data_IF_153816652827
#
_entry.id   IF_153816652827
#
_cell.length_a   1.000
_cell.length_b   1.000
_cell.length_c   1.000
_cell.angle_alpha   90.00
_cell.angle_beta   90.00
_cell.angle_gamma   90.00
#
_symmetry.space_group_name_H-M   'P 1'
#
loop_
_entity.id
_entity.type
_entity.pdbx_description
1 polymer ?
#
# COMPACT_ATOMS: atom_id res chain seq x y z
N UNK A 1 -6.95 -2.40 -39.53
CA UNK A 1 -7.14 -1.55 -38.55
C UNK A 1 -8.80 -1.43 -38.15
N UNK A 2 -8.94 -2.40 -37.11
CA UNK A 2 -10.65 -2.68 -36.55
C UNK A 2 -10.68 -1.46 -35.55
N UNK A 3 -11.80 -0.53 -36.12
CA UNK A 3 -12.78 0.43 -35.30
C UNK A 3 -12.27 0.69 -34.00
N UNK A 4 -12.00 1.90 -33.50
CA UNK A 4 -11.98 2.44 -32.17
C UNK A 4 -13.58 2.77 -32.07
N UNK A 5 -14.20 1.74 -30.97
CA UNK A 5 -15.13 1.92 -30.70
C UNK A 5 -15.17 3.22 -30.17
N UNK A 6 -15.95 4.55 -30.10
CA UNK A 6 -16.22 5.85 -30.32
C UNK A 6 -16.41 5.99 -28.70
N UNK A 7 -15.55 5.75 -27.85
CA UNK A 7 -15.90 5.47 -26.36
C UNK A 7 -16.55 6.98 -25.98
N UNK A 8 -17.58 7.01 -25.34
CA UNK A 8 -18.55 8.30 -24.36
C UNK A 8 -17.95 8.21 -23.31
N UNK A 9 -17.20 9.41 -22.70
CA UNK A 9 -17.22 9.46 -21.79
C UNK A 9 -18.33 9.07 -20.47
N UNK A 10 -18.05 8.38 -19.27
CA UNK A 10 -19.01 7.82 -18.78
C UNK A 10 -19.83 6.51 -19.03
N UNK A 11 -19.43 6.15 -20.46
CA UNK A 11 -20.02 4.44 -20.87
C UNK A 11 -20.16 3.21 -19.74
N UNK A 12 -19.04 3.28 -19.16
CA UNK A 12 -18.89 2.66 -18.12
C UNK A 12 -19.88 2.15 -16.38
N UNK A 13 -19.91 3.73 -16.04
CA UNK A 13 -20.86 4.07 -15.09
C UNK A 13 -22.24 3.74 -15.57
N UNK A 14 -22.71 4.70 -16.90
CA UNK A 14 -24.16 4.59 -17.34
C UNK A 14 -24.83 2.94 -17.41
N UNK A 15 -24.12 2.21 -17.36
CA UNK A 15 -25.15 0.91 -17.35
C UNK A 15 -25.27 1.07 -16.01
N UNK A 16 -24.95 1.28 -14.99
CA UNK A 16 -25.54 1.00 -13.55
C UNK A 16 -26.53 1.84 -13.05
N UNK A 17 -26.61 3.15 -14.07
CA UNK A 17 -27.16 4.88 -13.87
C UNK A 17 -28.78 4.18 -14.39
N UNK A 18 -28.47 4.12 -15.47
CA UNK A 18 -29.53 3.95 -16.57
C UNK A 18 -29.93 2.89 -17.10
N UNK A 19 -29.66 1.31 -17.04
CA UNK A 19 -29.34 0.05 -17.87
C UNK A 19 -30.64 0.66 -19.52
N UNK A 20 -31.32 -0.19 -19.89
CA UNK A 20 -31.71 -0.01 -20.83
C UNK A 20 -32.26 1.59 -21.06
N UNK A 21 -32.65 2.10 -19.92
CA UNK A 21 -33.49 3.50 -19.92
C UNK A 21 -32.92 4.69 -21.10
N UNK A 22 -33.52 5.10 -22.00
CA UNK A 22 -33.60 5.85 -23.26
C UNK A 22 -33.87 7.80 -22.50
N UNK A 23 -33.56 8.18 -23.30
CA UNK A 23 -33.00 9.61 -22.80
C UNK A 23 -35.29 10.04 -22.23
N UNK A 24 -36.07 9.26 -22.87
CA UNK A 24 -37.54 9.58 -22.37
C UNK A 24 -38.20 8.25 -21.33
N UNK A 25 -37.01 7.98 -20.30
CA UNK A 25 -37.30 7.31 -19.58
C UNK A 25 -38.02 7.83 -18.39
N UNK A 26 -39.38 7.17 -17.90
CA UNK A 26 -39.96 8.18 -16.87
C UNK A 26 -40.86 6.91 -16.22
N UNK A 27 -39.94 6.75 -14.59
CA UNK A 27 -39.94 5.72 -13.80
C UNK A 27 -41.05 6.28 -12.54
N UNK A 28 -42.56 5.05 -13.22
CA UNK A 28 -43.60 5.62 -12.61
C UNK A 28 -43.10 5.68 -10.72
N UNK A 29 -43.72 6.37 -10.23
CA UNK A 29 -43.56 6.68 -8.30
C UNK A 29 -45.22 5.78 -8.06
N UNK A 30 -45.61 4.27 -8.59
CA UNK A 30 -47.09 3.78 -7.94
C UNK A 30 -46.63 3.69 -6.19
N UNK A 31 -47.44 4.67 -5.25
CA UNK A 31 -47.52 4.34 -4.35
C UNK A 31 -46.70 4.89 -3.13
N UNK A 32 -45.65 5.12 -3.68
CA UNK A 32 -44.71 5.89 -2.08
C UNK A 32 -44.39 7.19 -2.91
N UNK A 33 -43.75 8.25 -1.67
CA UNK A 33 -43.62 9.71 -1.43
C UNK A 33 -42.14 9.68 -2.17
N UNK A 34 -41.59 8.64 -2.80
CA UNK A 34 -40.15 8.69 -3.42
C UNK A 34 -39.79 9.68 -4.55
N UNK A 35 -41.22 10.43 -5.08
CA UNK A 35 -41.63 11.09 -6.25
C UNK A 35 -40.94 10.64 -7.87
N UNK A 36 -41.24 10.66 -9.18
CA UNK A 36 -41.12 10.64 -10.37
C UNK A 36 -39.34 10.23 -11.01
N UNK A 37 -38.64 9.87 -11.41
CA UNK A 37 -37.63 10.28 -12.25
C UNK A 37 -37.27 9.64 -13.67
N UNK A 38 -36.91 10.44 -13.86
CA UNK A 38 -36.33 11.04 -15.20
C UNK A 38 -35.31 10.82 -16.50
N UNK A 39 -35.28 10.05 -17.68
CA UNK A 39 -34.40 10.62 -18.75
C UNK A 39 -33.50 9.11 -18.50
N UNK A 40 -32.22 9.03 -19.21
CA UNK A 40 -30.69 8.26 -18.54
C UNK A 40 -30.61 8.21 -17.70
N UNK A 41 -29.74 8.96 -17.04
CA UNK A 41 -29.04 9.49 -15.59
C UNK A 41 -30.66 9.53 -14.57
N UNK A 42 -31.97 9.12 -14.77
CA UNK A 42 -32.70 8.85 -13.79
C UNK A 42 -32.98 10.48 -12.70
N UNK A 43 -33.11 11.41 -13.13
CA UNK A 43 -32.96 12.45 -12.85
C UNK A 43 -34.49 12.91 -12.00
N UNK A 44 -34.14 12.87 -10.49
CA UNK A 44 -35.01 12.66 -9.26
C UNK A 44 -35.88 13.81 -9.49
N UNK A 45 -37.49 14.11 -9.22
CA UNK A 45 -38.25 15.25 -9.06
C UNK A 45 -38.10 15.52 -7.44
N UNK A 46 -38.51 14.06 -6.82
CA UNK A 46 -37.53 14.54 -4.96
C UNK A 46 -37.10 15.10 -4.40
N UNK A 47 -35.80 15.18 -5.43
CA UNK A 47 -34.63 15.57 -4.61
C UNK A 47 -34.29 16.76 -5.37
N UNK A 48 -34.91 17.21 -6.70
CA UNK A 48 -35.33 18.13 -7.18
C UNK A 48 -34.06 18.32 -8.50
N UNK A 49 -33.08 17.24 -9.07
CA UNK A 49 -32.51 16.95 -10.24
C UNK A 49 -33.26 17.38 -11.58
N UNK A 50 -34.15 16.77 -11.35
CA UNK A 50 -34.98 17.09 -13.00
C UNK A 50 -35.26 18.47 -13.02
N UNK A 51 -35.53 19.23 -12.00
CA UNK A 51 -36.00 20.47 -12.00
C UNK A 51 -34.43 21.15 -12.89
N UNK A 52 -33.65 21.21 -11.81
CA UNK A 52 -32.16 21.33 -12.26
C UNK A 52 -31.38 20.90 -13.68
N UNK A 53 -31.63 19.91 -14.12
CA UNK A 53 -31.58 19.66 -15.75
C UNK A 53 -32.75 20.98 -16.38
N UNK A 54 -34.06 20.91 -16.45
CA UNK A 54 -34.93 21.46 -17.32
C UNK A 54 -34.46 22.90 -16.95
N UNK A 55 -33.62 23.41 -16.04
CA UNK A 55 -33.41 25.06 -15.88
C UNK A 55 -32.11 25.02 -16.15
N UNK A 56 -31.01 23.92 -16.49
CA UNK A 56 -29.81 24.43 -17.25
C UNK A 56 -29.61 24.01 -18.77
N UNK A 57 -31.01 23.27 -19.07
CA UNK A 57 -31.29 22.67 -20.85
C UNK A 57 -31.89 23.94 -21.46
N UNK A 58 -31.61 23.98 -23.23
CA UNK A 58 -32.16 24.76 -23.51
C UNK A 58 -33.94 24.54 -23.86
N UNK A 59 -34.39 23.24 -23.10
CA UNK A 59 -35.25 22.96 -23.16
C UNK A 59 -36.60 23.53 -22.26
N UNK A 60 -35.97 24.44 -21.23
CA UNK A 60 -36.14 25.07 -20.12
C UNK A 60 -37.30 26.14 -20.12
N UNK A 61 -37.85 27.13 -21.82
CA UNK A 61 -39.09 26.97 -22.10
C UNK A 61 -40.26 26.81 -22.18
N UNK A 62 -39.55 24.84 -22.56
CA UNK A 62 -40.72 24.48 -22.94
C UNK A 62 -41.86 23.29 -21.79
N UNK A 63 -40.94 23.82 -20.82
CA UNK A 63 -41.54 23.14 -19.05
C UNK A 63 -42.09 24.36 -18.62
N UNK A 64 -42.10 25.58 -19.27
CA UNK A 64 -42.60 26.58 -18.32
C UNK A 64 -44.47 26.61 -17.63
N UNK A 65 -44.45 26.77 -16.43
CA UNK A 65 -45.69 26.27 -15.58
C UNK A 65 -46.18 24.61 -15.32
N UNK A 66 -45.19 24.08 -15.95
CA UNK A 66 -45.25 22.57 -15.54
C UNK A 66 -44.27 21.81 -14.39
N UNK A 67 -44.53 20.96 -13.80
CA UNK A 67 -43.63 20.95 -12.24
C UNK A 67 -43.48 19.18 -13.10
N UNK A 68 -42.37 18.80 -12.42
CA UNK A 68 -41.42 17.45 -12.24
C UNK A 68 -42.89 16.58 -11.60
N UNK A 69 -42.72 14.87 -11.76
CA UNK A 69 -44.00 14.41 -11.52
C UNK A 69 -45.76 14.57 -11.88
N UNK A 70 -45.91 15.08 -12.65
CA UNK A 70 -47.46 15.75 -12.86
C UNK A 70 -47.51 15.21 -14.42
N UNK A 71 -48.67 14.76 -15.23
CA UNK A 71 -48.80 13.94 -16.61
C UNK A 71 -48.66 15.52 -17.34
N UNK A 72 -48.55 17.05 -17.24
CA UNK A 72 -48.39 18.08 -18.16
C UNK A 72 -46.47 18.04 -18.67
N UNK A 73 -46.14 17.68 -17.46
CA UNK A 73 -44.36 17.80 -17.51
C UNK A 73 -43.98 16.01 -18.70
N UNK A 74 -44.54 15.14 -17.89
CA UNK A 74 -44.48 13.45 -18.40
C UNK A 74 -44.46 13.73 -19.74
N UNK A 75 -45.70 14.45 -20.95
CA UNK A 75 -46.14 14.24 -21.83
C UNK A 75 -44.72 15.36 -22.90
N UNK A 76 -44.57 16.55 -21.65
CA UNK A 76 -43.55 17.71 -22.31
C UNK A 76 -42.25 16.47 -22.88
N UNK A 77 -41.50 16.16 -21.21
CA UNK A 77 -40.33 15.50 -21.58
C UNK A 77 -40.46 13.91 -22.78
N UNK A 78 -41.67 13.27 -22.72
CA UNK A 78 -41.64 11.87 -23.58
C UNK A 78 -41.75 12.82 -24.81
N UNK A 79 -42.23 13.97 -25.46
CA UNK A 79 -42.34 14.37 -26.80
C UNK A 79 -40.70 14.58 -27.19
N UNK A 80 -39.81 15.57 -25.90
CA UNK A 80 -38.94 15.66 -26.38
C UNK A 80 -37.89 14.65 -26.59
N UNK A 81 -37.70 13.83 -26.39
CA UNK A 81 -37.08 12.62 -26.14
C UNK A 81 -37.60 11.63 -27.78
N UNK A 82 -38.59 11.87 -28.49
CA UNK A 82 -39.30 11.65 -29.32
C UNK A 82 -38.89 12.41 -30.76
N UNK A 83 -39.04 13.50 -30.52
CA UNK A 83 -38.80 14.57 -31.48
C UNK A 83 -37.56 15.24 -31.69
N UNK A 84 -36.35 15.22 -30.42
CA UNK A 84 -35.73 15.88 -30.32
C UNK A 84 -34.01 14.90 -30.59
N UNK A 85 -33.73 14.87 -31.28
CA UNK A 85 -32.48 13.71 -31.14
C UNK A 85 -30.93 14.14 -30.14
N UNK A 86 -31.14 15.41 -30.24
CA UNK A 86 -30.40 16.18 -29.21
C UNK A 86 -30.70 15.60 -27.74
N UNK A 87 -31.67 15.64 -27.37
CA UNK A 87 -31.92 15.33 -26.22
C UNK A 87 -31.52 14.18 -24.97
N UNK A 88 -31.55 13.28 -25.04
CA UNK A 88 -29.99 12.67 -25.07
C UNK A 88 -29.11 13.19 -24.51
N UNK A 89 -27.84 13.69 -25.62
CA UNK A 89 -26.82 14.43 -25.44
C UNK A 89 -26.83 15.84 -24.56
N UNK A 90 -28.39 16.55 -24.40
CA UNK A 90 -28.27 17.24 -23.44
C UNK A 90 -28.13 16.91 -21.99
N UNK A 91 -28.88 15.62 -21.49
CA UNK A 91 -28.85 14.78 -20.34
C UNK A 91 -27.27 14.92 -20.03
N UNK A 92 -26.31 14.34 -20.69
CA UNK A 92 -24.76 13.85 -20.70
C UNK A 92 -24.44 14.78 -20.32
N UNK A 93 -24.37 16.02 -21.55
CA UNK A 93 -23.63 17.31 -21.20
C UNK A 93 -24.16 18.05 -19.72
N UNK A 94 -25.40 17.71 -19.11
CA UNK A 94 -25.80 18.09 -17.77
C UNK A 94 -24.99 17.45 -16.78
N UNK A 95 -24.46 15.98 -17.07
CA UNK A 95 -24.19 15.64 -15.64
C UNK A 95 -22.72 15.70 -15.60
N UNK A 96 -22.04 15.98 -17.10
CA UNK A 96 -20.85 16.48 -17.20
C UNK A 96 -20.15 17.91 -16.65
N UNK A 97 -21.40 18.77 -17.16
CA UNK A 97 -20.87 20.09 -16.93
C UNK A 97 -21.51 20.23 -15.70
N UNK A 98 -22.09 19.66 -14.26
CA UNK A 98 -22.35 19.82 -13.73
C UNK A 98 -21.84 18.95 -12.23
N UNK A 99 -21.06 17.74 -12.66
CA UNK A 99 -20.58 17.06 -11.77
C UNK A 99 -19.32 16.36 -12.13
N UNK A 100 -19.01 16.13 -13.53
CA UNK A 100 -17.89 15.62 -13.42
C UNK A 100 -16.76 16.92 -13.56
N UNK A 101 -16.80 17.54 -14.69
CA UNK A 101 -15.91 18.82 -14.81
C UNK A 101 -15.39 19.96 -13.70
N UNK A 102 -16.73 19.57 -12.94
CA UNK A 102 -16.09 20.37 -11.41
C UNK A 102 -15.42 19.83 -10.75
N UNK A 103 -15.35 18.20 -10.58
CA UNK A 103 -14.46 17.16 -9.85
C UNK A 103 -12.84 17.20 -10.32
N UNK A 104 -12.91 17.63 -11.97
CA UNK A 104 -11.77 17.43 -12.57
C UNK A 104 -11.38 18.59 -11.77
N UNK A 105 -11.73 19.84 -12.14
CA UNK A 105 -10.82 20.79 -11.26
C UNK A 105 -10.44 20.82 -9.99
N UNK A 106 -11.73 20.46 -8.97
CA UNK A 106 -10.83 19.93 -7.66
C UNK A 106 -10.05 19.30 -7.51
N UNK A 107 -10.24 18.02 -8.35
CA UNK A 107 -9.24 16.98 -7.97
C UNK A 107 -7.52 18.22 -8.81
N UNK A 108 -7.52 18.50 -9.55
CA UNK A 108 -6.39 19.36 -10.04
C UNK A 108 -5.88 20.46 -8.88
N UNK A 109 -6.96 20.84 -8.28
CA UNK A 109 -6.78 22.00 -7.15
C UNK A 109 -6.06 20.94 -6.35
N UNK A 110 -6.55 20.30 -5.80
CA UNK A 110 -6.02 19.17 -4.60
C UNK A 110 -4.57 18.74 -4.94
N UNK A 111 -3.79 19.02 -6.26
CA UNK A 111 -2.33 18.28 -6.26
C UNK A 111 -2.84 16.80 -7.38
N UNK A 112 -4.25 16.46 -7.38
CA UNK A 112 -4.82 15.21 -8.26
C UNK A 112 -5.13 15.52 -9.48
N UNK A 113 -4.37 15.96 -10.70
CA UNK A 113 -4.49 16.42 -11.76
C UNK A 113 -4.39 14.92 -12.62
N UNK A 114 -5.82 14.27 -12.84
CA UNK A 114 -6.19 13.12 -13.92
C UNK A 114 -6.45 13.47 -15.14
N UNK A 115 -6.68 14.79 -15.58
CA UNK A 115 -6.62 15.29 -16.95
C UNK A 115 -6.54 14.54 -18.12
N UNK A 116 -4.91 13.88 -18.17
CA UNK A 116 -4.37 13.33 -19.00
C UNK A 116 -3.93 12.17 -18.66
N UNK A 117 -5.02 11.98 -17.81
CA UNK A 117 -5.22 9.80 -17.61
C UNK A 117 -6.22 9.43 -18.90
N UNK A 118 -5.41 7.82 -18.83
CA UNK A 118 -6.48 7.35 -19.67
C UNK A 118 -8.39 7.29 -19.89
N UNK A 119 -8.77 6.89 -20.66
CA UNK A 119 -10.46 6.66 -20.84
C UNK A 119 -10.99 6.06 -19.62
N UNK A 120 -10.32 5.15 -19.37
CA UNK A 120 -11.07 4.37 -17.69
C UNK A 120 -10.88 4.88 -16.83
N UNK A 121 -9.66 5.91 -16.63
CA UNK A 121 -9.77 6.42 -15.88
C UNK A 121 -11.15 8.39 -15.11
N UNK A 122 -11.15 8.53 -16.57
CA UNK A 122 -11.95 9.34 -16.91
C UNK A 122 -13.43 8.61 -16.25
N UNK A 123 -13.72 7.56 -17.12
CA UNK A 123 -15.12 7.23 -16.60
C UNK A 123 -15.02 6.60 -15.52
N UNK A 124 -13.93 6.64 -14.36
CA UNK A 124 -14.07 6.19 -12.90
C UNK A 124 -14.05 7.64 -12.35
N UNK A 125 -13.69 8.87 -12.40
CA UNK A 125 -14.02 10.12 -12.27
C UNK A 125 -15.38 10.62 -12.83
N UNK A 126 -15.89 10.33 -13.34
CA UNK A 126 -17.69 10.61 -13.97
C UNK A 126 -17.92 9.49 -13.06
N UNK A 127 -18.18 8.22 -12.38
CA UNK A 127 -19.02 7.18 -12.13
C UNK A 127 -18.75 8.17 -10.61
N UNK A 128 -17.48 8.77 -9.94
CA UNK A 128 -16.99 9.32 -8.56
C UNK A 128 -18.04 10.34 -8.53
N UNK A 129 -18.05 10.88 -9.59
CA UNK A 129 -18.57 12.18 -9.33
C UNK A 129 -19.96 12.39 -9.33
N UNK A 130 -20.61 11.21 -10.24
CA UNK A 130 -22.30 11.26 -9.81
C UNK A 130 -22.63 10.70 -8.35
N UNK A 131 -21.89 9.64 -7.90
CA UNK A 131 -22.22 8.86 -6.89
C UNK A 131 -21.90 9.17 -5.25
N UNK A 132 -20.44 10.21 -5.33
CA UNK A 132 -19.57 10.94 -4.28
C UNK A 132 -20.21 12.15 -4.26
N UNK A 133 -20.39 12.78 -5.21
CA UNK A 133 -20.48 14.34 -5.51
C UNK A 133 -19.09 15.19 -5.08
N UNK A 134 -19.69 16.17 -4.41
CA UNK A 134 -18.44 16.47 -3.57
C UNK A 134 -16.94 16.14 -2.75
N UNK A 135 -17.29 14.75 -2.65
CA UNK A 135 -16.32 14.24 -2.11
C UNK A 135 -15.56 13.54 -2.36
N UNK A 136 -15.83 13.28 -4.11
CA UNK A 136 -14.85 13.04 -5.50
C UNK A 136 -13.44 12.87 -4.49
N UNK A 137 -13.30 13.83 -4.92
CA UNK A 137 -11.35 13.98 -4.30
C UNK A 137 -11.08 13.26 -3.05
N UNK A 138 -11.89 13.42 -1.91
CA UNK A 138 -11.55 12.85 -0.35
C UNK A 138 -11.40 11.45 -0.99
N UNK A 139 -12.48 10.29 -1.55
CA UNK A 139 -12.25 9.01 -1.41
C UNK A 139 -11.08 9.01 -2.87
N UNK A 140 -10.68 9.16 -3.68
CA UNK A 140 -9.99 9.02 -4.30
C UNK A 140 -8.25 9.34 -3.38
N UNK A 141 -8.43 10.58 -2.89
CA UNK A 141 -7.15 10.35 -2.57
C UNK A 141 -6.89 9.47 -0.94
N UNK A 142 -8.17 8.97 0.10
CA UNK A 142 -7.80 7.96 0.76
C UNK A 142 -7.78 6.52 0.12
N UNK A 143 -8.27 6.37 -0.88
CA UNK A 143 -7.59 5.31 -1.74
C UNK A 143 -6.25 5.29 -1.91
N UNK A 144 -5.33 6.30 -2.34
CA UNK A 144 -4.15 6.32 -3.01
C UNK A 144 -3.47 6.33 -1.70
N UNK A 145 -3.54 6.88 -0.66
CA UNK A 145 -2.80 7.12 0.52
C UNK A 145 -3.20 5.55 1.18
N UNK A 146 -4.32 4.52 1.06
CA UNK A 146 -4.28 3.56 2.07
C UNK A 146 -3.18 2.45 1.10
N UNK A 147 -3.31 2.65 -0.59
CA UNK A 147 -2.58 1.76 -0.99
C UNK A 147 -1.15 2.04 -1.16
N UNK A 148 -0.74 3.33 -1.36
CA UNK A 148 0.47 3.88 -1.57
C UNK A 148 1.38 4.40 -0.23
N UNK A 149 0.77 4.75 0.77
CA UNK A 149 0.65 5.73 1.68
C UNK A 149 0.82 7.07 2.09
N UNK A 150 0.95 8.10 2.27
CA UNK A 150 0.68 9.58 2.59
C UNK A 150 1.53 10.41 1.62
N UNK A 151 2.76 9.79 1.26
CA UNK A 151 3.81 10.58 0.58
C UNK A 151 3.94 9.79 -0.79
N UNK A 152 2.83 8.92 -1.27
CA UNK A 152 2.35 8.59 -2.85
C UNK A 152 2.78 9.52 -4.10
N UNK A 153 3.34 9.17 -5.09
CA UNK A 153 3.83 10.44 -6.09
C UNK A 153 2.44 9.65 -7.34
N UNK A 154 1.91 10.53 -7.79
CA UNK A 154 1.11 9.97 -8.72
C UNK A 154 1.61 9.97 -9.78
N UNK A 155 2.70 10.07 -10.35
CA UNK A 155 3.19 10.24 -11.61
C UNK A 155 3.57 8.87 -11.69
N UNK A 156 3.44 8.13 -10.22
CA UNK A 156 4.72 6.43 -10.44
C UNK A 156 2.65 5.69 -10.25
N UNK A 157 2.36 6.32 -10.00
CA UNK A 157 0.90 5.75 -10.83
C UNK A 157 0.64 5.04 -11.36
N UNK A 158 -0.23 3.87 -12.05
CA UNK A 158 -0.56 3.37 -12.87
C UNK A 158 -1.81 4.03 -13.18
N UNK A 159 -2.71 3.95 -14.37
CA UNK A 159 -4.50 4.19 -14.46
C UNK A 159 -4.78 2.83 -13.63
N UNK A 160 -4.32 1.11 -14.18
CA UNK A 160 -5.12 0.33 -13.35
C UNK A 160 -4.69 0.62 -11.08
N UNK A 161 -3.59 0.81 -11.20
CA UNK A 161 -3.32 0.84 -9.55
C UNK A 161 -4.23 2.15 -9.12
N UNK A 162 -4.44 3.29 -9.64
CA UNK A 162 -5.39 4.06 -9.28
C UNK A 162 -6.92 3.68 -9.61
N UNK A 163 -7.10 3.34 -10.53
CA UNK A 163 -8.66 2.41 -10.57
C UNK A 163 -8.74 1.29 -9.03
N UNK A 164 -7.81 0.56 -8.96
CA UNK A 164 -7.83 -0.77 -8.28
C UNK A 164 -8.12 -0.28 -6.73
N UNK A 165 -6.71 1.21 -6.44
CA UNK A 165 -7.16 1.71 -5.56
C UNK A 165 -8.12 2.45 -5.14
N UNK A 166 -8.93 3.02 -5.56
CA UNK A 166 -9.85 4.00 -5.75
C UNK A 166 -11.34 2.92 -5.37
N UNK A 167 -11.08 2.07 -5.69
CA UNK A 167 -12.10 0.98 -5.55
C UNK A 167 -12.39 -0.31 -4.50
N UNK A 168 -10.97 -0.24 -4.11
CA UNK A 168 -10.87 -0.92 -2.61
C UNK A 168 -11.21 -0.68 -1.76
N UNK A 169 -11.14 1.10 -1.50
CA UNK A 169 -11.73 2.42 -0.84
C UNK A 169 -12.81 2.18 -0.42
N UNK A 170 -13.38 2.17 -1.76
CA UNK A 170 -15.34 2.54 -1.83
C UNK A 170 -15.73 1.22 -1.08
N UNK A 171 -15.39 0.21 -1.67
CA UNK A 171 -15.63 -1.37 -0.53
C UNK A 171 -15.09 -0.94 0.70
N UNK A 172 -14.07 -1.03 1.18
CA UNK A 172 -13.41 -1.10 2.38
C UNK A 172 -14.26 0.18 3.22
N UNK A 173 -14.88 0.73 2.58
CA UNK A 173 -16.17 2.16 3.30
C UNK A 173 -17.07 1.82 3.49
N UNK A 174 -17.60 1.01 2.26
CA UNK A 174 -19.13 1.18 1.98
C UNK A 174 -19.59 1.61 3.24
N UNK A 175 -19.70 0.83 4.06
CA UNK A 175 -21.18 0.75 5.48
C UNK A 175 -20.49 2.27 6.08
N UNK A 176 -19.55 2.93 5.99
CA UNK A 176 -19.35 4.01 6.44
C UNK A 176 -19.90 5.22 5.74
N UNK A 177 -19.35 4.96 4.61
CA UNK A 177 -19.85 5.90 3.46
C UNK A 177 -21.43 6.20 3.22
N UNK A 178 -22.08 4.73 3.53
CA UNK A 178 -23.34 4.64 2.88
C UNK A 178 -24.32 4.30 4.45
N UNK A 179 -23.60 4.63 5.87
CA UNK A 179 -23.96 4.17 7.14
C UNK A 179 -26.00 4.84 7.14
N UNK A 180 -26.31 5.29 6.26
CA UNK A 180 -28.03 5.77 6.28
C UNK A 180 -28.82 5.08 5.12
N UNK A 181 -28.11 3.96 4.48
CA UNK A 181 -28.83 3.42 3.53
C UNK A 181 -29.09 1.66 4.36
N UNK A 182 -29.53 1.22 3.95
CA UNK A 182 -29.98 -0.31 4.38
C UNK A 182 -29.16 -1.20 4.00
N UNK A 183 -28.73 -2.34 4.85
CA UNK A 183 -27.85 -3.37 4.82
C UNK A 183 -27.86 -3.73 3.27
N UNK A 184 -29.15 -3.79 2.54
CA UNK A 184 -29.37 -4.45 1.37
C UNK A 184 -28.99 -3.33 0.51
N UNK A 185 -28.96 -2.04 0.60
CA UNK A 185 -28.57 -1.17 -0.63
C UNK A 185 -27.18 -1.47 -0.71
N UNK A 186 -26.60 -1.58 0.62
CA UNK A 186 -24.92 -0.90 0.96
C UNK A 186 -24.67 -2.78 0.42
N UNK A 187 -25.25 -4.03 0.24
CA UNK A 187 -24.74 -4.97 -0.66
C UNK A 187 -24.99 -4.91 -1.98
N UNK A 188 -25.83 -4.34 -2.67
CA UNK A 188 -26.12 -3.65 -4.01
C UNK A 188 -25.16 -3.02 -4.40
N UNK A 189 -24.84 -2.05 -3.72
CA UNK A 189 -23.41 -1.43 -4.09
C UNK A 189 -22.07 -2.41 -3.90
N UNK A 190 -21.89 -3.24 -3.18
CA UNK A 190 -20.97 -3.75 -2.82
C UNK A 190 -20.63 -4.25 -4.28
N UNK A 191 -21.85 -5.08 -5.33
CA UNK A 191 -21.63 -5.77 -6.18
C UNK A 191 -21.38 -4.88 -7.75
N UNK A 192 -22.09 -3.39 -7.10
CA UNK A 192 -21.95 -2.51 -8.38
C UNK A 192 -20.28 -2.21 -8.82
N UNK A 193 -19.86 -1.43 -7.46
CA UNK A 193 -18.63 -1.04 -6.74
C UNK A 193 -17.08 -2.47 -7.87
N UNK A 194 -17.56 -3.57 -7.37
CA UNK A 194 -16.62 -4.85 -7.70
C UNK A 194 -16.89 -5.04 -9.40
N UNK A 195 -17.91 -4.80 -10.03
CA UNK A 195 -18.36 -5.05 -11.42
C UNK A 195 -17.99 -3.83 -11.96
N UNK A 196 -17.99 -2.64 -11.57
CA UNK A 196 -16.99 -1.40 -12.09
C UNK A 196 -15.59 -1.31 -11.68
N UNK A 197 -15.32 -1.79 -11.48
CA UNK A 197 -13.39 -1.91 -10.89
C UNK A 197 -13.10 -2.97 -12.01
N UNK A 198 -13.80 -4.35 -12.21
CA UNK A 198 -13.51 -5.35 -13.02
C UNK A 198 -13.52 -4.28 -14.98
N UNK A 199 -14.61 -4.11 -14.93
CA UNK A 199 -14.96 -3.55 -16.65
C UNK A 199 -14.01 -2.04 -16.43
N UNK A 200 -13.73 -1.31 -15.61
CA UNK A 200 -12.83 -0.29 -15.92
C UNK A 200 -11.11 -0.83 -15.82
N UNK A 201 -10.67 -1.83 -15.06
CA UNK A 201 -9.00 -2.68 -14.87
C UNK A 201 -9.21 -3.12 -16.52
N UNK A 202 -10.24 -3.59 -17.17
CA UNK A 202 -10.66 -4.43 -18.57
C UNK A 202 -10.44 -3.53 -19.68
N UNK A 203 -10.99 -2.19 -19.36
CA UNK A 203 -10.74 -0.82 -20.12
C UNK A 203 -10.05 -0.40 -20.31
N UNK A 204 -8.61 -0.24 -19.18
CA UNK A 204 -7.96 0.48 -18.99
C UNK A 204 -6.64 -0.74 -20.20
N UNK A 205 -6.85 -2.07 -19.53
CA UNK A 205 -6.09 -2.78 -20.57
C UNK A 205 -6.27 -3.22 -21.97
N UNK A 206 -7.57 -3.40 -22.63
CA UNK A 206 -7.91 -3.51 -23.95
C UNK A 206 -8.05 -1.78 -24.35
N UNK A 207 -8.01 -0.88 -24.05
CA UNK A 207 -8.89 0.27 -24.50
C UNK A 207 -10.30 0.44 -25.35
N UNK A 208 -11.08 -0.94 -24.74
CA UNK A 208 -12.19 -1.32 -24.97
C UNK A 208 -12.91 -1.19 -23.73
N UNK A 209 -14.33 -0.32 -23.69
CA UNK A 209 -15.45 -0.44 -22.88
C UNK A 209 -16.08 -1.73 -22.47
N UNK A 210 -16.52 -2.34 -21.36
CA UNK A 210 -16.68 -3.59 -21.71
C UNK A 210 -18.45 -3.04 -22.04
N UNK A 211 -19.45 -3.96 -22.41
CA UNK A 211 -20.14 -3.64 -23.21
C UNK A 211 -21.72 -4.06 -21.69
N UNK A 212 -22.64 -4.11 -22.22
CA UNK A 212 -23.91 -4.03 -21.37
C UNK A 212 -24.13 -5.70 -20.88
N UNK A 213 -23.84 -6.73 -21.60
CA UNK A 213 -23.93 -7.98 -21.41
C UNK A 213 -22.62 -8.45 -20.24
N UNK A 214 -21.35 -7.81 -20.72
CA UNK A 214 -20.05 -7.71 -19.89
C UNK A 214 -20.31 -7.31 -18.64
N UNK A 215 -21.07 -6.63 -18.50
CA UNK A 215 -21.03 -5.70 -17.15
C UNK A 215 -22.59 -6.36 -16.20
N UNK A 216 -23.15 -6.71 -17.00
CA UNK A 216 -24.20 -7.75 -16.05
C UNK A 216 -23.69 -9.13 -15.84
N UNK A 217 -22.57 -9.85 -16.46
CA UNK A 217 -21.78 -10.38 -16.44
C UNK A 217 -20.67 -10.58 -15.06
N UNK A 218 -20.18 -9.57 -14.79
CA UNK A 218 -19.63 -9.15 -14.01
C UNK A 218 -20.08 -8.60 -12.67
N UNK A 219 -21.19 -8.02 -12.79
CA UNK A 219 -22.31 -7.73 -11.41
C UNK A 219 -22.58 -9.52 -10.99
N UNK A 220 -23.02 -10.34 -11.62
CA UNK A 220 -23.50 -11.86 -11.29
C UNK A 220 -21.92 -12.59 -10.71
N UNK A 221 -20.99 -12.28 -11.16
CA UNK A 221 -19.93 -12.60 -11.04
C UNK A 221 -19.26 -12.12 -9.16
N UNK A 222 -19.33 -10.45 -9.30
CA UNK A 222 -19.35 -9.78 -7.94
C UNK A 222 -20.21 -10.23 -7.04
N UNK A 223 -21.38 -10.96 -7.39
CA UNK A 223 -21.77 -11.63 -6.01
C UNK A 223 -21.08 -12.32 -4.65
N UNK A 224 -21.23 -12.46 -3.55
CA UNK A 224 -20.57 -13.25 -2.52
C UNK A 224 -19.98 -14.87 -2.72
N UNK A 225 -18.81 -14.65 -2.85
CA UNK A 225 -18.88 -16.15 -3.15
C UNK A 225 -19.03 -17.11 -1.58
N UNK A 226 -20.00 -18.07 -2.34
CA UNK A 226 -20.20 -19.21 -0.62
C UNK A 226 -20.26 -20.58 -1.42
N UNK A 227 -20.98 -21.62 -0.19
CA UNK A 227 -20.73 -23.18 -0.63
C UNK A 227 -21.37 -23.27 -1.55
N UNK A 228 -20.83 -24.72 -2.53
CA UNK A 228 -21.32 -24.23 -3.83
C UNK A 228 -21.22 -23.91 -5.06
N UNK A 229 -20.56 -22.65 -4.71
CA UNK A 229 -19.72 -21.93 -5.67
C UNK A 229 -18.64 -23.27 -6.11
N UNK A 230 -17.67 -22.38 -7.19
CA UNK A 230 -16.65 -22.96 -7.91
C UNK A 230 -16.05 -22.16 -8.67
N UNK A 231 -14.90 -22.45 -8.91
CA UNK A 231 -13.89 -21.58 -10.14
C UNK A 231 -12.87 -20.70 -9.18
N UNK A 232 -11.93 -19.80 -10.55
CA UNK A 232 -11.09 -18.96 -10.29
C UNK A 232 -11.20 -18.11 -9.18
N UNK A 233 -11.90 -17.79 -9.09
CA UNK A 233 -12.26 -16.65 -7.94
C UNK A 233 -12.49 -17.47 -6.52
N UNK A 234 -12.87 -18.50 -6.17
CA UNK A 234 -12.42 -19.22 -5.34
C UNK A 234 -11.61 -20.32 -5.04
N UNK A 235 -10.49 -20.57 -6.11
CA UNK A 235 -9.52 -20.98 -6.38
C UNK A 235 -8.64 -19.94 -5.77
N UNK A 236 -8.58 -18.64 -6.05
CA UNK A 236 -7.54 -17.37 -5.53
C UNK A 236 -8.24 -16.96 -4.12
N UNK A 237 -9.49 -16.94 -3.58
CA UNK A 237 -9.46 -16.78 -2.37
C UNK A 237 -9.22 -18.39 -1.25
N UNK A 238 -9.26 -19.25 -1.82
CA UNK A 238 -8.97 -20.46 -1.09
C UNK A 238 -6.96 -20.34 -0.94
N UNK A 239 -6.05 -20.36 -2.08
CA UNK A 239 -4.84 -20.00 -2.22
C UNK A 239 -4.42 -18.60 -0.96
N UNK A 240 -5.33 -17.69 -1.33
CA UNK A 240 -4.94 -16.57 -0.18
C UNK A 240 -5.11 -16.54 1.19
N UNK A 241 -6.20 -17.61 1.35
CA UNK A 241 -6.58 -18.18 2.80
C UNK A 241 -5.37 -18.81 3.37
N UNK A 242 -5.11 -19.79 2.45
CA UNK A 242 -4.07 -20.86 2.52
C UNK A 242 -2.59 -20.30 3.27
N UNK A 243 -2.64 -19.01 2.15
CA UNK A 243 -1.15 -18.23 2.34
C UNK A 243 -0.86 -17.59 3.54
N UNK A 244 -2.41 -16.65 4.11
CA UNK A 244 -2.52 -15.93 5.24
C UNK A 244 -2.66 -17.22 6.41
N UNK A 245 -2.69 -18.82 6.31
CA UNK A 245 -2.93 -20.06 6.93
C UNK A 245 -3.81 -20.05 7.90
N UNK A 246 -5.35 -20.00 7.64
CA UNK A 246 -6.39 -19.79 7.86
C UNK A 246 -6.35 -21.27 7.71
N UNK A 247 -7.01 -21.82 8.60
CA UNK A 247 -7.23 -23.15 8.62
C UNK A 247 -8.38 -23.23 9.21
N UNK A 248 -9.30 -25.02 8.93
CA UNK A 248 -10.34 -25.30 9.20
C UNK A 248 -10.32 -25.38 10.61
N UNK A 249 -11.56 -25.91 11.43
CA UNK A 249 -12.23 -25.87 12.81
C UNK A 249 -11.84 -26.96 13.43
N UNK A 250 -10.56 -28.21 12.65
CA UNK A 250 -10.15 -29.10 12.99
C UNK A 250 -8.19 -28.94 13.13
N UNK A 251 -8.39 -28.24 12.38
CA UNK A 251 -7.11 -27.37 12.69
C UNK A 251 -6.03 -27.83 11.14
N UNK A 252 -6.38 -27.96 9.78
CA UNK A 252 -6.18 -28.49 8.83
C UNK A 252 -5.61 -27.21 8.25
N UNK A 253 -4.92 -27.10 7.43
CA UNK A 253 -4.61 -26.42 6.20
C UNK A 253 -5.65 -26.84 4.85
N UNK A 254 -6.35 -25.82 3.88
CA UNK A 254 -7.18 -25.64 3.20
C UNK A 254 -6.49 -26.05 1.89
N UNK A 255 -6.89 -26.75 0.44
CA UNK A 255 -6.11 -27.14 -0.45
C UNK A 255 -6.93 -26.44 -1.73
N UNK A 256 -6.33 -25.47 -2.18
CA UNK A 256 -7.17 -24.98 -3.43
C UNK A 256 -7.45 -25.79 -4.19
N UNK A 257 -8.32 -26.05 -4.36
CA UNK A 257 -9.39 -26.86 -5.37
C UNK A 257 -10.18 -26.14 -6.46
N UNK A 258 -10.84 -24.85 -5.90
CA UNK A 258 -11.51 -24.04 -6.63
C UNK A 258 -13.25 -24.21 -6.69
N UNK A 259 -13.50 -25.26 -5.17
CA UNK A 259 -14.80 -25.65 -5.03
C UNK A 259 -14.72 -25.17 -3.63
N UNK A 260 -15.87 -24.36 -3.17
CA UNK A 260 -16.57 -24.08 -2.02
C UNK A 260 -17.33 -24.68 -1.44
N UNK A 261 -16.43 -25.72 -0.51
CA UNK A 261 -16.94 -26.41 0.03
C UNK A 261 -16.85 -26.28 1.63
N UNK A 262 -17.19 -27.51 2.20
CA UNK A 262 -16.88 -26.96 4.10
C UNK A 262 -15.83 -26.38 4.42
N UNK A 263 -14.64 -26.72 4.11
CA UNK A 263 -13.16 -26.51 4.39
C UNK A 263 -12.79 -25.03 4.08
N UNK A 264 -13.76 -24.52 3.03
CA UNK A 264 -13.58 -23.18 2.62
C UNK A 264 -14.31 -22.12 3.65
N UNK A 265 -15.32 -22.72 3.68
CA UNK A 265 -16.27 -21.96 4.80
C UNK A 265 -15.55 -21.45 5.90
N UNK A 266 -15.20 -22.83 6.84
CA UNK A 266 -14.38 -22.90 8.18
C UNK A 266 -13.22 -21.93 8.49
N UNK A 267 -12.14 -22.33 6.69
CA UNK A 267 -11.07 -20.94 7.03
C UNK A 267 -12.02 -19.43 7.08
N UNK A 268 -12.49 -19.66 5.99
CA UNK A 268 -13.35 -17.93 5.48
C UNK A 268 -13.70 -17.51 6.91
N UNK A 269 -14.64 -18.32 7.67
CA UNK A 269 -15.43 -18.05 9.10
C UNK A 269 -14.19 -17.25 9.82
N UNK A 270 -13.18 -18.48 10.04
CA UNK A 270 -11.94 -17.73 10.61
C UNK A 270 -11.49 -16.78 10.36
N UNK A 271 -10.76 -16.62 8.80
CA UNK A 271 -10.58 -15.00 8.45
C UNK A 271 -11.46 -13.77 8.99
N UNK A 272 -13.00 -14.26 8.89
CA UNK A 272 -13.95 -13.02 9.29
C UNK A 272 -13.91 -12.54 10.56
N UNK A 273 -13.40 -13.57 11.64
CA UNK A 273 -13.45 -13.53 12.75
C UNK A 273 -12.48 -12.81 13.53
N UNK A 274 -11.22 -13.01 12.74
CA UNK A 274 -10.06 -12.74 12.90
C UNK A 274 -9.79 -11.15 12.87
N UNK A 275 -10.73 -10.57 10.99
CA UNK A 275 -10.47 -9.39 11.09
C UNK A 275 -11.80 -8.60 11.41
N UNK A 276 -12.62 -9.41 12.56
CA UNK A 276 -13.51 -8.27 13.10
C UNK A 276 -14.90 -7.94 12.21
N UNK A 277 -15.23 -9.23 11.07
CA UNK A 277 -15.76 -8.55 10.20
C UNK A 277 -17.14 -9.53 10.87
N UNK A 278 -18.17 -9.46 10.21
CA UNK A 278 -19.63 -10.41 10.39
C UNK A 278 -18.93 -11.97 9.96
N UNK A 279 -19.07 -12.48 10.44
CA UNK A 279 -19.34 -14.17 10.24
C UNK A 279 -20.21 -14.86 9.59
N UNK A 280 -20.15 -14.02 8.13
CA UNK A 280 -21.19 -14.47 7.33
C UNK A 280 -20.96 -16.02 6.69
N UNK A 281 -20.00 -16.40 6.66
CA UNK A 281 -19.33 -18.05 6.00
C UNK A 281 -19.60 -18.04 4.26
N UNK A 282 -19.79 -16.50 4.09
CA UNK A 282 -19.89 -16.33 2.22
C UNK A 282 -18.58 -14.96 2.24
N UNK A 283 -17.92 -14.72 1.17
CA UNK A 283 -17.11 -13.90 0.66
C UNK A 283 -17.62 -13.06 -0.02
N UNK A 284 -18.14 -11.43 0.76
CA UNK A 284 -18.81 -10.43 0.11
C UNK A 284 -17.48 -10.02 -0.69
N UNK A 285 -17.30 -8.98 -1.58
CA UNK A 285 -16.46 -7.99 -2.04
C UNK A 285 -15.36 -7.54 -0.97
N UNK A 286 -16.19 -6.82 -0.10
CA UNK A 286 -15.45 -6.33 1.25
C UNK A 286 -14.19 -7.63 1.53
N UNK A 287 -14.98 -9.26 1.69
CA UNK A 287 -14.27 -9.75 2.44
C UNK A 287 -12.87 -9.84 1.73
N UNK A 288 -13.07 -9.84 -0.05
CA UNK A 288 -12.08 -10.30 -0.79
C UNK A 288 -10.87 -9.29 -0.70
N UNK A 289 -11.28 -7.92 -1.02
CA UNK A 289 -10.26 -7.02 -0.30
C UNK A 289 -9.77 -6.77 1.00
N UNK A 290 -10.45 -7.08 2.40
CA UNK A 290 -9.64 -7.79 3.48
C UNK A 290 -8.72 -8.46 3.32
N UNK A 291 -8.82 -9.86 2.92
CA UNK A 291 -8.18 -10.58 2.39
C UNK A 291 -6.81 -10.41 1.56
N UNK A 292 -6.94 -9.49 0.48
CA UNK A 292 -5.31 -8.98 -0.21
C UNK A 292 -4.89 -8.04 0.54
N UNK A 293 -5.51 -7.25 1.20
CA UNK A 293 -4.94 -6.01 2.33
C UNK A 293 -4.19 -7.05 3.17
N UNK A 294 -4.57 -8.19 3.78
CA UNK A 294 -3.59 -8.88 4.79
C UNK A 294 -2.08 -9.38 4.00
N UNK A 295 -2.43 -10.36 2.52
CA UNK A 295 -1.52 -10.58 1.46
C UNK A 295 -0.57 -9.69 1.46
N UNK A 296 -0.78 -8.50 1.28
CA UNK A 296 -0.27 -7.21 0.42
C UNK A 296 0.34 -6.77 2.08
N UNK A 297 0.16 -6.85 3.55
CA UNK A 297 0.84 -6.46 4.44
C UNK A 297 1.71 -7.80 4.53
N UNK A 298 1.45 -8.75 4.67
CA UNK A 298 2.27 -10.15 4.60
C UNK A 298 3.70 -9.50 4.27
N UNK A 299 3.35 -9.27 2.46
CA UNK A 299 4.13 -9.42 1.71
C UNK A 299 5.44 -7.92 2.01
N UNK A 300 4.92 -6.98 2.65
CA UNK A 300 5.69 -5.67 2.93
C UNK A 300 6.29 -6.22 4.51
N UNK A 301 5.21 -7.29 5.02
CA UNK A 301 6.08 -7.39 6.77
C UNK A 301 7.52 -8.17 5.69
N UNK A 302 7.32 -9.11 5.24
CA UNK A 302 8.21 -10.18 5.12
C UNK A 302 9.70 -9.36 4.45
N UNK A 303 9.32 -8.23 3.62
CA UNK A 303 10.34 -7.39 2.53
C UNK A 303 10.71 -6.30 3.70
N UNK A 304 10.32 -5.81 4.73
CA UNK A 304 11.25 -5.15 5.94
C UNK A 304 11.79 -6.15 6.62
N UNK A 305 11.39 -7.00 6.93
CA UNK A 305 12.21 -8.42 7.38
C UNK A 305 13.25 -8.03 6.90
N UNK A 306 13.39 -8.64 5.72
CA UNK A 306 14.32 -9.35 5.03
C UNK A 306 15.68 -7.97 4.78
N UNK A 307 15.07 -7.18 4.92
CA UNK A 307 15.70 -5.51 4.35
C UNK A 307 16.44 -5.20 5.68
N UNK A 308 15.65 -5.91 6.80
CA UNK A 308 16.22 -5.49 8.09
C UNK A 308 17.53 -6.09 8.41
N UNK A 309 16.69 -7.63 8.49
CA UNK A 309 18.40 -8.43 7.94
C UNK A 309 19.29 -8.61 7.56
N UNK A 310 18.94 -7.64 6.04
CA UNK A 310 20.40 -7.52 5.09
C UNK A 310 21.40 -6.54 6.05
N UNK A 311 20.36 -5.50 6.48
CA UNK A 311 21.14 -4.25 6.86
C UNK A 311 21.81 -4.85 8.90
N UNK A 312 21.34 -5.96 9.03
CA UNK A 312 22.49 -6.60 10.27
C UNK A 312 23.42 -6.88 9.87
N UNK A 313 23.67 -7.67 8.48
CA UNK A 313 24.69 -8.29 8.30
C UNK A 313 26.09 -6.95 8.20
N UNK A 314 27.04 -7.47 8.38
CA UNK A 314 28.35 -6.40 8.23
C UNK A 314 28.89 -6.28 7.22
N UNK A 315 28.75 -7.17 6.33
CA UNK A 315 29.29 -7.51 4.90
C UNK A 315 28.12 -6.78 3.45
N UNK A 316 27.01 -6.29 4.41
CA UNK A 316 26.00 -5.69 3.60
C UNK A 316 26.25 -3.86 3.72
N UNK A 317 26.66 -3.42 2.75
CA UNK A 317 26.67 -1.90 2.34
C UNK A 317 26.05 -1.02 3.07
N UNK A 318 24.78 -1.12 3.86
CA UNK A 318 24.18 -0.69 4.11
C UNK A 318 24.33 -0.47 5.50
N UNK A 319 25.27 -1.70 6.12
CA UNK A 319 25.52 -1.43 7.48
C UNK A 319 26.27 -0.39 8.35
N UNK A 320 25.99 -0.19 9.15
CA UNK A 320 26.75 1.37 9.38
C UNK A 320 28.22 0.99 9.96
N UNK A 321 28.66 -0.27 10.27
CA UNK A 321 30.16 -0.93 10.18
C UNK A 321 30.69 -1.33 8.94
N UNK A 322 29.88 -1.50 8.07
CA UNK A 322 30.38 -1.93 7.26
C UNK A 322 32.06 -1.96 6.24
N UNK A 323 32.35 -0.26 6.50
CA UNK A 323 33.25 0.07 6.73
C UNK A 323 34.68 -0.50 7.33
N UNK A 324 34.24 -0.77 8.38
CA UNK A 324 35.51 -1.60 9.42
C UNK A 324 35.59 -2.99 9.00
N UNK A 325 34.35 -3.91 8.98
CA UNK A 325 34.43 -4.89 7.91
C UNK A 325 34.99 -5.14 7.03
N UNK A 326 35.09 -4.11 6.20
CA UNK A 326 35.58 -4.46 4.79
C UNK A 326 37.13 -4.47 5.27
N UNK A 327 37.71 -3.21 6.01
CA UNK A 327 39.19 -3.29 6.01
C UNK A 327 39.80 -4.25 7.04
N UNK A 328 39.21 -5.00 7.83
CA UNK A 328 39.54 -6.20 8.44
C UNK A 328 39.56 -7.29 7.96
N UNK A 329 38.52 -7.10 6.87
CA UNK A 329 38.36 -8.65 5.87
C UNK A 329 39.67 -8.27 4.73
N UNK A 330 39.88 -7.02 4.46
CA UNK A 330 41.29 -6.68 3.03
C UNK A 330 42.50 -7.22 4.21
N UNK A 331 42.98 -7.20 5.27
CA UNK A 331 43.66 -7.49 6.34
C UNK A 331 43.73 -9.34 6.29
N UNK A 332 42.78 -9.44 7.17
CA UNK A 332 42.51 -11.03 6.58
C UNK A 332 42.99 -11.90 5.77
N UNK A 333 42.67 -11.41 4.61
CA UNK A 333 42.81 -11.80 2.89
C UNK A 333 44.05 -11.75 3.06
N UNK A 334 45.32 -10.61 3.19
CA UNK A 334 46.59 -10.40 3.05
C UNK A 334 47.29 -11.75 3.84
N UNK A 335 46.89 -11.67 5.08
CA UNK A 335 47.61 -12.36 5.81
C UNK A 335 47.15 -14.05 5.58
N UNK A 336 46.05 -14.17 4.74
CA UNK A 336 45.81 -15.75 3.78
C UNK A 336 46.97 -16.06 2.73
N UNK A 337 46.86 -14.77 1.97
CA UNK A 337 48.16 -14.44 0.91
C UNK A 337 49.37 -15.07 1.85
N UNK A 338 50.05 -13.87 2.52
CA UNK A 338 51.03 -14.25 3.09
C UNK A 338 51.63 -15.43 3.89
N UNK A 339 50.39 -16.19 4.06
CA UNK A 339 50.66 -17.80 4.30
C UNK A 339 50.24 -18.62 3.44
N UNK A 340 50.05 -18.71 2.01
CA UNK A 340 49.77 -19.00 1.15
C UNK A 340 48.27 -19.83 0.54
N UNK A 341 48.06 -19.31 1.26
CA UNK A 341 46.50 -19.56 0.77
C UNK A 341 45.79 -18.60 0.37
N UNK A 342 44.77 -18.77 -0.39
CA UNK A 342 43.40 -17.62 -1.72
C UNK A 342 42.30 -17.75 -0.50
N UNK A 343 41.84 -16.40 -0.21
CA UNK A 343 40.86 -15.86 0.56
C UNK A 343 39.69 -16.30 -0.14
N UNK A 344 38.81 -16.95 0.82
CA UNK A 344 37.80 -17.64 0.99
C UNK A 344 36.37 -16.94 1.53
N UNK A 345 35.19 -17.62 1.71
CA UNK A 345 34.45 -18.01 2.64
C UNK A 345 34.16 -17.63 4.25
N UNK A 346 35.77 -19.08 4.35
CA UNK A 346 36.23 -18.55 5.97
C UNK A 346 36.72 -17.59 6.13
N UNK A 347 37.35 -17.00 5.17
CA UNK A 347 38.77 -15.58 5.28
C UNK A 347 37.31 -14.59 5.69
N UNK A 348 36.83 -14.96 4.96
CA UNK A 348 35.39 -13.44 5.58
C UNK A 348 34.26 -13.70 6.48
N UNK A 349 34.06 -14.97 7.05
CA UNK A 349 33.93 -15.55 8.61
C UNK A 349 34.61 -15.11 9.54
N UNK A 350 36.28 -14.93 9.56
CA UNK A 350 36.80 -15.02 10.43
C UNK A 350 36.95 -13.66 10.39
N UNK A 351 37.35 -12.50 9.82
CA UNK A 351 37.19 -11.22 9.19
C UNK A 351 35.87 -10.55 10.00
N UNK A 352 34.30 -11.18 9.93
CA UNK A 352 33.52 -10.89 10.81
C UNK A 352 33.15 -10.81 12.00
N UNK A 353 34.06 -11.84 12.50
CA UNK A 353 34.02 -12.32 13.72
C UNK A 353 35.06 -11.46 14.66
N UNK A 354 36.16 -11.23 14.01
CA UNK A 354 37.24 -10.48 14.57
C UNK A 354 37.06 -8.90 14.42
N UNK A 355 35.90 -8.38 13.21
CA UNK A 355 34.83 -6.72 13.57
C UNK A 355 34.83 -6.74 14.41
N UNK A 356 33.95 -7.44 14.69
CA UNK A 356 32.83 -7.87 16.33
C UNK A 356 33.52 -7.51 17.48
N UNK A 357 34.32 -8.90 17.74
CA UNK A 357 35.39 -8.84 18.82
C UNK A 357 36.24 -7.32 18.88
N UNK A 358 36.87 -6.83 18.16
CA UNK A 358 37.37 -5.83 17.97
C UNK A 358 36.79 -4.81 18.78
N UNK A 359 35.61 -4.77 17.68
CA UNK A 359 34.47 -3.39 18.68
C UNK A 359 34.53 -4.21 20.06
N UNK A 360 34.29 -5.10 20.46
CA UNK A 360 33.26 -5.22 21.75
C UNK A 360 35.05 -4.86 22.75
N UNK A 361 36.07 -5.34 22.36
CA UNK A 361 37.48 -4.63 23.18
C UNK A 361 37.86 -3.08 22.92
N UNK A 362 36.87 -2.43 22.33
CA UNK A 362 36.88 -1.10 22.23
C UNK A 362 37.64 -0.55 20.50
N UNK A 363 38.56 -1.72 20.38
CA UNK A 363 39.02 -1.01 18.79
C UNK A 363 38.27 0.02 17.94
N UNK A 364 38.72 0.81 17.38
CA UNK A 364 38.21 1.63 16.43
C UNK A 364 39.07 1.41 15.26
N UNK A 365 39.98 1.20 15.18
CA UNK A 365 40.93 0.58 13.94
C UNK A 365 41.41 -0.74 14.30
N UNK A 366 42.07 -1.82 13.24
CA UNK A 366 42.96 -2.49 13.46
C UNK A 366 44.50 -2.16 12.48
N UNK A 367 45.60 -2.11 13.42
CA UNK A 367 46.75 -1.50 12.73
C UNK A 367 47.97 -2.53 12.22
N UNK A 368 47.48 -4.00 13.35
CA UNK A 368 48.09 -5.13 13.40
C UNK A 368 47.17 -6.72 13.14
N UNK A 369 47.24 -7.68 12.31
CA UNK A 369 46.82 -8.99 12.92
C UNK A 369 48.35 -10.01 13.05
N UNK A 370 48.05 -10.76 13.85
CA UNK A 370 49.00 -11.67 13.83
C UNK A 370 48.56 -13.36 14.68
N UNK A 371 49.11 -14.36 13.46
CA UNK A 371 48.89 -15.52 14.74
C UNK A 371 49.44 -15.81 15.88
N UNK A 372 48.79 -16.66 17.17
CA UNK A 372 49.59 -17.07 18.37
C UNK A 372 50.65 -18.23 17.43
N UNK A 373 51.62 -18.80 18.30
CA UNK A 373 52.32 -19.27 18.04
C UNK A 373 51.73 -21.34 17.34
N UNK A 374 50.76 -21.19 17.85
CA UNK A 374 49.84 -22.69 17.22
C UNK A 374 48.91 -22.52 16.47
N UNK A 375 48.19 -20.56 15.77
CA UNK A 375 47.61 -20.41 15.31
C UNK A 375 46.08 -20.98 15.57
N UNK A 376 45.85 -20.99 16.65
CA UNK A 376 44.48 -20.98 17.62
C UNK A 376 44.05 -20.08 17.42
N UNK A 377 44.81 -18.95 17.69
CA UNK A 377 44.07 -17.64 17.79
C UNK A 377 44.82 -16.46 16.90
N UNK A 378 43.90 -15.69 16.48
CA UNK A 378 43.72 -14.36 15.42
C UNK A 378 44.16 -13.59 16.40
N UNK A 379 45.42 -12.67 16.30
CA UNK A 379 45.07 -10.95 17.52
C UNK A 379 44.65 -10.28 16.52
N UNK A 380 44.24 -9.10 17.00
CA UNK A 380 44.25 -7.98 16.38
C UNK A 380 44.68 -7.07 17.29
N UNK A 381 45.30 -6.03 16.89
CA UNK A 381 46.56 -4.91 17.75
C UNK A 381 45.77 -3.45 17.34
N UNK A 382 45.94 -2.25 17.98
CA UNK A 382 45.35 -0.75 17.84
C UNK A 382 46.59 -0.25 18.81
N UNK A 383 47.59 0.50 18.08
CA UNK A 383 48.33 1.30 19.10
C UNK A 383 48.14 2.49 19.03
N UNK A 384 49.09 3.37 20.29
CA UNK A 384 48.19 4.84 20.70
C UNK A 384 49.46 5.46 19.82
N UNK A 385 48.74 6.15 18.84
CA UNK A 385 49.70 7.61 18.15
C UNK A 385 50.82 6.79 16.91
N UNK A 386 50.07 5.45 16.75
CA UNK A 386 50.85 4.81 15.74
C UNK A 386 52.31 4.01 16.38
N UNK A 387 52.45 4.13 17.14
CA UNK A 387 53.36 3.31 18.10
C UNK A 387 53.27 2.32 18.12
N UNK A 388 53.78 0.75 17.90
CA UNK A 388 53.40 -0.75 18.46
C UNK A 388 54.44 -1.33 19.41
N UNK A 389 54.42 -0.46 20.66
CA UNK A 389 55.34 -0.77 21.97
C UNK A 389 54.15 -1.09 23.36
N UNK A 390 54.33 -2.68 23.15
CA UNK A 390 53.56 -3.77 24.02
C UNK A 390 52.95 -2.65 25.09
N UNK A 391 53.27 -1.73 25.97
CA UNK A 391 52.42 -1.31 27.23
C UNK A 391 51.19 -0.56 27.03
N UNK A 392 51.11 -0.05 25.73
CA UNK A 392 50.47 0.62 25.31
C UNK A 392 49.29 0.29 24.16
N UNK A 393 49.60 -1.10 23.57
CA UNK A 393 48.36 -1.56 22.74
C UNK A 393 47.13 -2.47 22.99
N UNK A 394 46.23 -1.67 22.32
CA UNK A 394 44.58 -2.50 22.43
C UNK A 394 44.98 -3.23 21.68
N UNK A 395 44.11 -4.49 22.38
CA UNK A 395 43.85 -5.90 21.33
C UNK A 395 42.72 -6.79 21.88
N UNK A 396 42.50 -7.17 20.20
CA UNK A 396 41.36 -8.25 20.60
C UNK A 396 41.90 -9.32 20.05
N UNK A 397 40.73 -10.85 20.35
CA UNK A 397 41.66 -11.96 19.79
C UNK A 397 40.35 -13.15 19.60
N UNK A 398 40.28 -13.88 18.33
CA UNK A 398 38.84 -14.93 18.23
C UNK A 398 40.03 -15.76 18.22
N UNK A 399 39.15 -16.64 18.71
CA UNK A 399 39.54 -18.42 18.46
C UNK A 399 39.45 -18.79 16.84
N UNK A 400 40.58 -18.99 16.06
CA UNK A 400 40.49 -19.10 14.82
C UNK A 400 39.81 -20.55 14.09
N UNK A 401 39.27 -21.65 14.76
CA UNK A 401 38.73 -22.53 14.12
C UNK A 401 37.49 -21.95 14.43
N UNK A 402 36.84 -21.65 15.36
CA UNK A 402 35.49 -21.20 15.88
C UNK A 402 35.03 -19.93 14.92
N UNK A 403 35.79 -19.41 14.73
CA UNK A 403 35.64 -17.75 13.92
C UNK A 403 35.18 -18.31 12.48
N UNK A 404 36.42 -19.23 11.77
CA UNK A 404 35.99 -19.67 10.36
C UNK A 404 34.94 -20.68 10.09
N UNK A 405 33.85 -20.58 11.09
CA UNK A 405 33.25 -22.37 10.89
C UNK A 405 32.06 -21.10 11.48
N UNK A 406 31.78 -19.86 11.53
CA UNK A 406 30.74 -19.19 12.37
C UNK A 406 30.53 -17.95 10.96
N UNK A 407 29.29 -18.71 10.35
CA UNK A 407 28.85 -17.76 9.49
C UNK A 407 28.81 -16.16 9.57
N UNK A 408 29.15 -15.19 8.61
CA UNK A 408 28.94 -13.76 8.82
C UNK A 408 27.35 -13.38 9.09
N UNK A 409 26.48 -13.67 9.42
CA UNK A 409 25.21 -13.47 9.70
C UNK A 409 25.27 -13.73 10.96
N UNK A 410 25.42 -14.77 11.44
CA UNK A 410 25.66 -15.13 13.51
C UNK A 410 26.46 -14.42 13.88
N UNK A 411 27.92 -14.27 13.46
CA UNK A 411 28.97 -13.23 13.84
C UNK A 411 27.91 -11.69 13.50
N UNK A 412 27.47 -10.87 12.97
CA UNK A 412 27.04 -10.03 12.61
C UNK A 412 25.76 -9.57 13.37
N UNK A 413 25.32 -10.63 13.85
CA UNK A 413 23.99 -10.72 14.90
C UNK A 413 24.71 -10.05 16.62
N UNK A 414 25.82 -10.49 16.42
CA UNK A 414 26.88 -9.98 17.87
C UNK A 414 27.02 -8.89 18.04
N UNK A 415 27.20 -8.08 16.47
CA UNK A 415 27.44 -6.59 16.87
C UNK A 415 27.13 -5.99 17.19
N UNK A 416 25.66 -5.40 17.93
CA UNK A 416 24.96 -4.74 18.28
C UNK A 416 25.24 -4.63 19.90
N UNK A 417 25.62 -5.94 20.37
CA UNK A 417 26.08 -6.07 21.97
C UNK A 417 27.88 -5.65 21.76
N UNK A 418 28.75 -6.53 21.10
CA UNK A 418 29.99 -5.42 20.97
C UNK A 418 29.87 -3.89 20.95
N UNK A 419 28.94 -2.93 19.85
CA UNK A 419 28.91 -1.37 19.97
C UNK A 419 28.39 -0.78 21.51
N UNK A 420 27.71 -1.68 22.49
CA UNK A 420 27.83 -1.44 23.91
C UNK A 420 28.48 -1.19 24.62
N UNK A 421 29.31 -2.29 24.37
CA UNK A 421 30.60 -2.22 24.69
C UNK A 421 31.83 -1.35 24.78
N UNK A 422 31.95 -1.43 23.39
CA UNK A 422 32.60 -0.57 22.73
C UNK A 422 32.61 1.37 23.30
N UNK A 423 31.24 1.53 23.34
CA UNK A 423 30.66 3.01 23.86
C UNK A 423 31.13 2.76 25.27
N UNK A 424 31.16 2.57 26.29
CA UNK A 424 31.72 2.32 27.44
C UNK A 424 33.21 2.18 27.83
N UNK A 425 33.87 1.94 26.89
CA UNK A 425 35.43 1.82 26.63
C UNK A 425 35.57 3.19 25.78
N UNK A 426 35.05 3.58 25.32
CA UNK A 426 35.24 5.38 24.88
C UNK A 426 35.07 6.20 26.26
N UNK A 427 33.75 6.00 27.00
CA UNK A 427 33.33 6.88 28.24
C UNK A 427 34.37 6.51 29.18
N UNK A 428 34.95 5.55 29.23
CA UNK A 428 35.70 5.39 30.23
C UNK A 428 37.33 5.80 30.01
N UNK A 429 37.57 6.09 28.47
CA UNK A 429 38.62 6.37 28.66
C UNK A 429 38.59 8.01 28.70
N UNK A 430 37.79 8.14 28.08
CA UNK A 430 37.36 10.08 28.56
C UNK A 430 37.50 10.43 29.67
N UNK A 431 36.70 9.59 30.93
CA UNK A 431 36.62 10.05 32.21
C UNK A 431 37.94 9.77 32.85
N UNK A 432 38.37 9.06 32.41
CA UNK A 432 39.80 8.56 32.77
C UNK A 432 40.81 10.39 31.89
N UNK A 433 40.62 10.40 30.87
CA UNK A 433 41.74 11.55 30.75
C UNK A 433 41.26 13.05 30.74
N UNK A 434 40.09 13.13 31.43
CA UNK A 434 39.79 14.79 31.98
C UNK A 434 39.64 14.47 33.28
N UNK A 435 39.83 13.18 34.30
CA UNK A 435 40.59 12.47 35.82
C UNK A 435 42.18 13.23 35.34
N UNK A 436 42.80 13.16 34.45
CA UNK A 436 44.21 13.17 34.39
C UNK A 436 44.49 14.53 34.01
N UNK A 437 43.48 15.12 33.47
CA UNK A 437 43.93 16.56 33.45
C UNK A 437 43.78 17.88 34.09
N UNK A 438 42.40 16.88 35.09
CA UNK A 438 42.03 17.99 36.35
C UNK A 438 43.11 17.36 37.18
N UNK A 439 43.79 16.39 36.98
CA UNK A 439 45.18 15.79 38.27
C UNK A 439 46.26 16.86 38.00
N UNK A 440 46.32 17.41 36.47
CA UNK A 440 47.52 18.02 35.99
C UNK A 440 47.30 19.51 35.72
N UNK A 441 46.10 19.70 36.01
CA UNK A 441 46.13 21.69 36.51
C UNK A 441 45.92 21.86 37.78
N UNK A 442 45.66 21.03 38.94
CA UNK A 442 46.06 20.95 39.94
C UNK A 442 47.85 20.84 40.08
N UNK A 443 47.77 19.97 39.89
CA UNK A 443 49.80 19.91 39.59
C UNK A 443 50.81 21.22 39.36
N UNK A 444 49.83 22.06 38.20
CA UNK A 444 50.49 23.37 37.46
C UNK A 444 50.16 24.33 37.93
N UNK A 445 49.23 24.42 39.05
CA UNK A 445 49.17 25.46 40.06
C UNK A 445 48.12 26.53 39.10
N UNK A 446 47.29 26.09 37.99
CA UNK A 446 46.44 26.62 37.58
C UNK A 446 44.57 26.65 38.45
N UNK A 447 44.13 27.60 38.55
CA UNK A 447 42.66 27.53 39.02
C UNK A 447 42.08 27.08 38.17
N UNK A 448 41.16 25.58 38.23
CA UNK A 448 39.52 25.47 37.73
C UNK A 448 38.65 26.47 37.95
N UNK A 449 38.64 27.22 36.25
CA UNK A 449 37.49 27.68 35.81
C UNK A 449 36.40 26.40 35.99
N UNK A 450 34.87 26.46 37.04
CA UNK A 450 34.32 25.93 36.58
C UNK A 450 33.05 26.19 35.02
N UNK A 451 32.88 24.90 34.63
CA UNK A 451 32.12 25.02 33.56
C UNK A 451 30.66 26.06 33.71
N UNK A 452 30.65 27.18 32.90
CA UNK A 452 29.58 28.17 33.01
C UNK A 452 27.82 27.25 33.01
N UNK A 453 27.43 27.26 33.85
CA UNK A 453 26.05 27.09 34.15
C UNK A 453 25.12 27.76 32.67
N UNK A 454 24.84 26.98 32.04
CA UNK A 454 24.01 27.81 31.17
C UNK A 454 22.88 27.69 31.36
N UNK A 455 22.10 28.42 31.70
CA UNK A 455 20.23 28.66 32.52
C UNK A 455 20.03 29.40 31.10
N UNK A 456 19.46 28.83 29.92
CA UNK A 456 18.63 29.35 28.63
C UNK A 456 17.22 29.06 29.24
N UNK A 457 16.50 30.06 29.32
CA UNK A 457 14.73 30.06 29.39
C UNK A 457 14.58 29.93 28.11
#
# INVERSE_FOLDING_TARGET
MSNQSAWTLGQTSSYFESGVAGPGTISGGAGDHGGVSYGTYQLSSAVGTATEYVNWSAYKSQFEGRVPATEAFDEVWSRLARDEPAFGTSQHDFIKTTHYDPQMTRLANAGLDLSSRGPAVQDMVWSMSVQYRGNTTGIIDRGLRERFGDGYDLGQVSDKDLIEATHDTKLRHVNQDFHRSSGRIQQNLEFRMQAEKEALVKFDSTGVPATQAEIGQLEREARPLKVGGSGDRVNDLQTKLAELGYLTNDGRAIVPDGHFGRATKEALESFQRAAGRPVTGAASPQDLVAVNDQIVARGRATTYQARSSESQRLDSPAHPDNGFYLRTRDQVHRLDRDCGRVPDQRSDNLACALTVEARAQGLSRIDSLAFNEDASRLWAGQGLGGQLSGHTMQHASVDTVSAVNTPVELSSAAWPAAMLQFQQHQDRAQQQQQQQQIRQDVLDGQPHQAPAMNLQR
#
